data_IF_104264904509
#
_entry.id   IF_104264904509
#
_cell.length_a   1.000
_cell.length_b   1.000
_cell.length_c   1.000
_cell.angle_alpha   90.00
_cell.angle_beta   90.00
_cell.angle_gamma   90.00
#
_symmetry.space_group_name_H-M   'P 1'
#
loop_
_entity.id
_entity.type
_entity.pdbx_description
1 polymer ?
#
# COMPACT_ATOMS: atom_id res chain seq x y z
N UNK A 1 -16.89 0.56 0.98
CA UNK A 1 -15.86 -0.17 0.56
C UNK A 1 -15.55 -1.54 1.58
N UNK A 2 -15.18 -1.04 2.80
CA UNK A 2 -14.74 -2.53 4.13
C UNK A 2 -16.14 -3.56 3.43
N UNK A 3 -17.51 -3.34 4.10
CA UNK A 3 -18.24 -4.69 4.14
C UNK A 3 -18.06 -5.10 2.52
N UNK A 4 -18.16 -4.32 1.32
CA UNK A 4 -17.91 -4.72 -0.03
C UNK A 4 -16.91 -6.26 -0.35
N UNK A 5 -15.66 -5.61 0.16
CA UNK A 5 -14.12 -6.21 0.07
C UNK A 5 -14.56 -7.52 1.52
N UNK A 6 -15.10 -6.85 2.18
CA UNK A 6 -15.32 -8.07 3.40
C UNK A 6 -16.08 -9.25 2.61
N UNK A 7 -17.28 -8.88 2.39
CA UNK A 7 -18.30 -9.91 1.57
C UNK A 7 -17.74 -10.63 0.40
N UNK A 8 -16.79 -10.09 -0.49
CA UNK A 8 -15.74 -11.21 -1.30
C UNK A 8 -14.75 -12.03 -0.75
N UNK A 9 -14.22 -11.53 0.42
CA UNK A 9 -13.37 -12.59 1.15
C UNK A 9 -14.12 -13.59 1.58
N UNK A 10 -15.32 -13.33 2.17
CA UNK A 10 -15.99 -14.22 3.12
C UNK A 10 -16.22 -15.16 2.27
N UNK A 11 -17.54 -14.93 0.93
CA UNK A 11 -17.62 -16.13 -0.12
C UNK A 11 -16.65 -16.57 -0.58
N UNK A 12 -15.02 -16.22 -0.28
CA UNK A 12 -14.23 -17.21 -1.31
C UNK A 12 -13.08 -17.79 0.44
N UNK A 13 -13.67 -18.09 1.28
CA UNK A 13 -13.19 -18.66 2.39
C UNK A 13 -11.86 -18.44 2.82
N UNK A 14 -11.72 -16.81 2.73
CA UNK A 14 -10.69 -15.81 3.35
C UNK A 14 -11.18 -15.09 4.46
N UNK A 15 -9.98 -15.11 5.19
CA UNK A 15 -10.37 -14.25 6.37
C UNK A 15 -10.68 -12.57 5.98
N UNK A 16 -11.75 -11.97 6.60
CA UNK A 16 -12.11 -10.85 6.41
C UNK A 16 -11.41 -9.53 6.58
N UNK A 17 -10.43 -9.81 7.31
CA UNK A 17 -9.43 -8.70 8.00
C UNK A 17 -7.78 -8.93 7.22
N UNK A 18 -7.76 -9.25 5.21
CA UNK A 18 -7.20 -9.26 4.70
C UNK A 18 -6.31 -8.10 4.11
N UNK A 19 -5.39 -7.70 4.51
CA UNK A 19 -4.40 -6.37 3.51
C UNK A 19 -5.35 -5.88 2.69
N UNK A 20 -4.87 -4.12 2.72
CA UNK A 20 -5.48 -3.56 1.75
C UNK A 20 -4.38 -2.49 1.10
N UNK A 21 -3.77 -3.22 0.07
CA UNK A 21 -2.36 -2.57 -0.64
C UNK A 21 -2.95 -1.49 -1.68
N UNK A 22 -2.40 -0.45 -1.37
CA UNK A 22 -2.47 1.05 -1.72
C UNK A 22 -3.88 1.52 -2.97
N UNK A 23 -4.23 2.75 -2.79
CA UNK A 23 -5.11 3.09 -4.08
C UNK A 23 -3.91 4.46 -4.81
N UNK A 24 -3.29 4.07 -5.86
CA UNK A 24 -2.85 5.11 -6.85
C UNK A 24 -4.60 5.81 -7.56
N UNK A 25 -4.05 7.05 -7.80
CA UNK A 25 -5.44 7.54 -8.20
C UNK A 25 -5.19 7.74 -10.10
N UNK A 26 -6.12 7.57 -10.24
CA UNK A 26 -6.90 7.21 -11.91
C UNK A 26 -5.93 8.04 -12.82
N UNK A 27 -5.25 9.17 -12.77
CA UNK A 27 -4.38 9.79 -13.45
C UNK A 27 -3.31 8.93 -13.76
N UNK A 28 -2.84 7.61 -13.12
CA UNK A 28 -1.35 7.28 -12.96
C UNK A 28 -1.85 6.00 -13.64
N UNK A 29 -3.25 5.11 -13.47
CA UNK A 29 -3.75 3.93 -14.19
C UNK A 29 -3.48 4.47 -15.36
N UNK A 30 -4.46 5.59 -15.81
CA UNK A 30 -4.08 6.18 -17.44
C UNK A 30 -2.96 5.83 -18.07
N UNK A 31 -1.36 7.01 -17.06
CA UNK A 31 -0.34 6.13 -18.32
C UNK A 31 0.01 5.09 -17.97
N UNK A 32 -0.19 4.13 -17.23
CA UNK A 32 0.24 2.71 -17.09
C UNK A 32 -0.49 1.96 -18.18
N UNK A 33 -1.69 2.20 -18.66
CA UNK A 33 -2.45 1.93 -19.67
C UNK A 33 -2.16 1.90 -21.11
N UNK A 34 -1.56 2.77 -20.91
CA UNK A 34 -1.34 3.51 -22.35
C UNK A 34 0.39 3.76 -22.87
N UNK A 35 1.25 3.20 -21.83
CA UNK A 35 2.67 3.35 -21.78
C UNK A 35 2.99 2.26 -22.80
N UNK A 36 3.35 2.22 -24.03
CA UNK A 36 3.90 1.32 -25.08
C UNK A 36 4.79 0.67 -24.62
N UNK A 37 5.74 1.86 -23.87
CA UNK A 37 7.37 1.07 -23.04
C UNK A 37 6.81 -0.42 -22.17
N UNK A 38 5.86 -0.66 -21.62
CA UNK A 38 5.24 -1.25 -20.57
C UNK A 38 4.62 -2.80 -21.73
N UNK A 39 5.78 -3.62 -22.23
CA UNK A 39 5.31 -4.75 -22.43
C UNK A 39 3.90 -5.65 -22.94
N UNK A 40 2.94 -5.66 -22.32
CA UNK A 40 2.02 -6.09 -21.79
C UNK A 40 1.13 -5.77 -20.96
N UNK A 41 0.59 -4.68 -20.35
CA UNK A 41 -0.82 -5.13 -19.42
C UNK A 41 -1.80 -6.12 -19.81
N UNK A 42 -1.59 -7.15 -19.35
CA UNK A 42 -2.18 -8.54 -19.31
C UNK A 42 -3.54 -8.71 -17.93
N UNK A 43 -4.78 -7.88 -18.18
CA UNK A 43 -6.00 -8.93 -17.54
C UNK A 43 -6.57 -9.82 -18.48
N UNK A 44 -5.77 -11.06 -18.69
CA UNK A 44 -6.36 -12.45 -18.99
C UNK A 44 -7.39 -12.90 -17.58
N UNK A 45 -8.15 -13.49 -18.10
CA UNK A 45 -9.52 -14.47 -17.00
C UNK A 45 -8.53 -15.17 -16.36
N UNK A 46 -6.91 -15.51 -16.80
CA UNK A 46 -5.82 -16.57 -16.01
C UNK A 46 -4.42 -15.74 -16.04
N UNK A 47 -3.70 -14.22 -15.47
CA UNK A 47 -2.75 -14.03 -15.66
C UNK A 47 -2.18 -14.86 -15.07
N UNK A 48 -1.00 -15.78 -15.85
CA UNK A 48 0.18 -16.85 -15.16
C UNK A 48 0.29 -16.16 -13.43
N UNK A 49 -0.03 -16.42 -12.68
CA UNK A 49 0.05 -16.03 -11.19
C UNK A 49 -0.83 -16.02 -10.10
N UNK A 50 -2.24 -15.90 -10.17
CA UNK A 50 -2.94 -15.49 -9.53
C UNK A 50 -4.19 -15.89 -9.96
N UNK A 51 -5.36 -15.73 -9.00
CA UNK A 51 -6.36 -16.71 -9.08
C UNK A 51 -7.43 -14.88 -8.87
N UNK A 52 -8.08 -14.65 -10.31
CA UNK A 52 -9.12 -13.63 -10.15
C UNK A 52 -10.34 -14.19 -9.00
N UNK A 53 -10.82 -13.00 -8.19
CA UNK A 53 -11.82 -13.25 -7.43
C UNK A 53 -13.26 -12.25 -7.58
N UNK A 54 -12.65 -11.37 -7.77
CA UNK A 54 -13.63 -10.74 -8.47
C UNK A 54 -13.51 -8.93 -9.33
N UNK A 55 -13.96 -8.84 -10.32
CA UNK A 55 -13.45 -7.95 -11.18
C UNK A 55 -12.37 -8.47 -12.72
N UNK A 56 -11.89 -7.51 -13.03
CA UNK A 56 -10.90 -8.05 -13.78
C UNK A 56 -10.72 -7.96 -15.11
N UNK A 57 -12.03 -6.92 -15.75
CA UNK A 57 -12.80 -6.38 -16.95
C UNK A 57 -12.69 -4.94 -17.01
N UNK A 58 -12.46 -4.56 -18.35
CA UNK A 58 -12.40 -3.49 -18.82
C UNK A 58 -13.83 -3.10 -18.97
N UNK A 59 -14.57 -1.70 -18.74
CA UNK A 59 -16.09 -1.41 -18.81
C UNK A 59 -15.67 -0.19 -19.99
N UNK A 60 -16.35 -1.10 -20.94
CA UNK A 60 -16.52 -0.60 -22.60
C UNK A 60 -17.79 0.97 -22.29
N UNK A 61 -17.31 2.27 -22.22
CA UNK A 61 -17.55 3.36 -21.99
C UNK A 61 -16.86 4.38 -22.87
N UNK A 62 -17.06 5.39 -22.76
CA UNK A 62 -16.77 6.43 -23.13
C UNK A 62 -16.03 6.98 -22.06
N UNK A 63 -14.50 6.27 -22.11
CA UNK A 63 -13.38 6.69 -21.33
C UNK A 63 -12.77 5.59 -20.42
N UNK A 64 -12.14 5.85 -19.59
CA UNK A 64 -11.30 4.56 -19.10
C UNK A 64 -11.52 3.80 -17.52
N UNK A 65 -12.53 3.22 -18.04
CA UNK A 65 -12.88 2.88 -16.74
C UNK A 65 -12.64 1.09 -16.63
N UNK A 66 -12.75 0.27 -15.40
CA UNK A 66 -12.02 -0.68 -15.33
C UNK A 66 -12.86 -1.09 -13.69
N UNK A 67 -13.34 -2.59 -14.10
CA UNK A 67 -13.60 -2.94 -12.31
C UNK A 67 -13.00 -2.93 -11.17
N UNK A 68 -12.91 -2.28 -10.27
CA UNK A 68 -11.87 -2.69 -9.09
C UNK A 68 -11.65 -4.04 -8.79
N UNK A 69 -10.81 -5.02 -9.01
CA UNK A 69 -10.52 -6.46 -8.99
C UNK A 69 -9.82 -6.95 -7.88
N UNK A 70 -9.96 -8.11 -7.40
CA UNK A 70 -9.33 -8.51 -6.51
C UNK A 70 -9.10 -10.23 -6.91
N UNK A 71 -7.71 -10.35 -6.82
CA UNK A 71 -6.92 -11.49 -6.96
C UNK A 71 -6.10 -12.02 -5.32
N UNK A 72 -6.53 -13.28 -5.48
CA UNK A 72 -5.80 -14.15 -5.00
C UNK A 72 -4.30 -14.63 -5.67
N UNK A 73 -3.38 -14.05 -5.36
CA UNK A 73 -1.70 -14.23 -5.57
C UNK A 73 -0.54 -15.20 -5.02
N UNK A 74 0.56 -15.86 -5.19
CA UNK A 74 1.59 -16.02 -4.65
C UNK A 74 2.23 -14.48 -4.14
N UNK A 75 2.80 -14.47 -2.72
CA UNK A 75 3.42 -13.44 -2.12
C UNK A 75 5.43 -13.13 -2.97
N UNK A 76 5.42 -14.62 -3.96
CA UNK A 76 6.56 -14.13 -4.71
C UNK A 76 6.27 -14.03 -5.93
N UNK A 77 5.29 -14.03 -6.57
CA UNK A 77 5.05 -13.23 -7.81
C UNK A 77 5.44 -12.45 -8.32
N UNK A 78 5.91 -11.98 -9.23
CA UNK A 78 6.99 -10.78 -9.78
C UNK A 78 5.89 -9.57 -9.43
N UNK A 79 4.77 -9.72 -10.03
CA UNK A 79 3.93 -8.58 -10.45
C UNK A 79 3.39 -8.13 -8.21
N UNK A 80 3.61 -8.68 -7.77
CA UNK A 80 3.49 -8.00 -6.21
C UNK A 80 4.05 -7.12 -5.88
N UNK A 81 5.51 -7.80 -6.95
CA UNK A 81 7.09 -6.36 -6.05
C UNK A 81 6.97 -5.01 -7.01
N UNK A 82 5.86 -4.83 -8.17
CA UNK A 82 5.90 -3.91 -8.58
C UNK A 82 4.82 -3.19 -8.22
N UNK A 83 4.66 -1.64 -8.25
CA UNK A 83 3.98 -1.11 -7.29
C UNK A 83 2.60 -0.95 -8.60
N UNK A 84 1.55 -1.46 -8.91
CA UNK A 84 0.71 -1.42 -9.48
C UNK A 84 -0.45 -0.12 -9.56
N UNK A 85 -0.39 1.37 -10.32
CA UNK A 85 -1.38 2.36 -9.94
C UNK A 85 -2.57 2.12 -10.47
N UNK A 86 -3.46 0.63 -9.62
CA UNK A 86 -4.81 0.98 -10.38
C UNK A 86 -5.40 0.27 -9.54
N UNK A 87 -6.71 -0.04 -9.17
CA UNK A 87 -7.44 -0.44 -8.68
C UNK A 87 -7.52 -2.07 -8.71
N UNK A 88 -6.80 -2.37 -7.97
CA UNK A 88 -6.65 -3.95 -8.09
C UNK A 88 -5.80 -4.44 -6.71
N UNK A 89 -6.82 -4.96 -6.38
CA UNK A 89 -6.14 -5.91 -4.51
C UNK A 89 -5.21 -7.18 -4.75
N UNK A 90 -4.28 -7.18 -4.16
CA UNK A 90 -3.45 -8.64 -4.01
C UNK A 90 -3.88 -9.25 -2.80
N UNK A 91 -4.46 -10.09 -2.83
CA UNK A 91 -4.79 -11.37 -1.51
C UNK A 91 -3.37 -12.05 -1.38
N UNK A 92 -3.16 -12.15 -0.25
CA UNK A 92 -1.87 -13.40 -0.04
C UNK A 92 -2.52 -13.70 1.28
N UNK A 93 -1.89 -15.41 1.60
CA UNK A 93 -2.13 -15.61 3.18
C UNK A 93 -0.82 -16.16 3.61
N UNK A 94 -1.02 -15.53 5.10
CA UNK A 94 0.43 -16.03 5.72
C UNK A 94 0.13 -16.45 7.51
N UNK A 95 1.22 -16.77 7.68
CA UNK A 95 1.21 -17.41 8.97
C UNK A 95 1.76 -17.03 10.31
N UNK A 96 2.81 -16.54 9.50
CA UNK A 96 4.16 -15.88 10.27
C UNK A 96 3.64 -14.02 10.29
N UNK A 97 3.75 -13.37 11.34
CA UNK A 97 4.18 -11.53 11.27
C UNK A 97 5.38 -11.46 10.51
N UNK A 98 6.29 -12.25 10.16
CA UNK A 98 7.69 -11.93 9.46
C UNK A 98 7.55 -11.84 8.24
N UNK A 99 6.58 -12.73 7.56
CA UNK A 99 6.19 -12.70 6.45
C UNK A 99 4.85 -11.49 6.12
N UNK A 100 4.19 -10.78 7.19
CA UNK A 100 3.56 -9.46 6.62
C UNK A 100 3.63 -8.23 6.92
N UNK A 101 5.39 -8.40 7.34
CA UNK A 101 6.36 -7.16 7.38
C UNK A 101 5.81 -6.27 6.11
N UNK A 102 5.89 -6.65 5.09
CA UNK A 102 5.87 -6.35 3.80
C UNK A 102 4.76 -5.19 3.53
N UNK A 103 4.08 -4.90 4.86
CA UNK A 103 2.73 -4.27 5.14
C UNK A 103 3.03 -3.04 5.91
N UNK A 104 2.40 -1.57 5.27
CA UNK A 104 2.12 -0.51 6.45
C UNK A 104 1.35 -0.38 7.27
N UNK A 105 -0.35 -1.71 7.22
CA UNK A 105 -0.77 -1.56 8.37
C UNK A 105 -1.25 -3.03 8.92
N UNK A 106 -1.69 -3.11 10.11
CA UNK A 106 -2.19 -4.28 10.43
C UNK A 106 -3.67 -4.62 11.56
N UNK A 107 -4.56 -5.61 11.31
CA UNK A 107 -5.42 -5.76 12.29
C UNK A 107 -5.39 -6.91 13.32
N UNK A 108 -5.37 -6.04 14.52
CA UNK A 108 -5.10 -7.35 15.42
C UNK A 108 -5.67 -6.86 16.85
N UNK A 109 -6.07 -7.63 17.76
CA UNK A 109 -6.29 -6.96 19.22
C UNK A 109 -5.69 -7.81 20.39
N UNK A 110 -4.32 -8.11 19.61
CA UNK A 110 -3.63 -8.70 20.42
C UNK A 110 -1.84 -7.86 20.83
N UNK A 111 -1.96 -7.29 21.99
CA UNK A 111 -1.12 -6.36 22.06
C UNK A 111 0.25 -6.62 22.10
N UNK A 112 0.40 -7.72 22.66
CA UNK A 112 2.26 -8.57 22.28
C UNK A 112 2.24 -7.79 20.63
N UNK A 113 1.81 -8.50 19.75
CA UNK A 113 1.30 -7.99 18.18
C UNK A 113 1.55 -6.84 18.09
N UNK A 114 0.99 -5.80 18.88
CA UNK A 114 0.60 -4.28 17.68
C UNK A 114 2.00 -3.96 18.45
N UNK A 115 2.73 -4.24 19.72
CA UNK A 115 3.91 -3.25 20.32
C UNK A 115 5.08 -4.20 19.14
N UNK A 116 5.17 -5.27 19.28
CA UNK A 116 6.50 -6.06 17.89
C UNK A 116 6.50 -5.18 16.79
N UNK A 117 4.81 -5.10 16.07
CA UNK A 117 4.40 -4.06 14.77
C UNK A 117 5.35 -2.61 14.90
N UNK A 118 5.21 -2.10 15.50
CA UNK A 118 5.27 -0.81 15.63
C UNK A 118 7.15 -0.13 16.58
N UNK A 119 7.45 -1.44 16.91
CA UNK A 119 8.83 -2.12 17.42
C UNK A 119 10.19 -1.85 16.05
N UNK A 120 11.14 -2.22 16.63
CA UNK A 120 12.39 -2.45 15.63
C UNK A 120 12.06 -3.54 14.92
N UNK A 121 11.16 -4.58 14.77
CA UNK A 121 11.57 -5.59 14.05
C UNK A 121 10.10 -5.83 13.10
N UNK A 122 9.04 -4.85 13.20
CA UNK A 122 8.00 -4.72 12.87
C UNK A 122 7.89 -4.30 11.90
N UNK A 123 7.18 -3.56 10.90
CA UNK A 123 7.03 -2.73 10.22
C UNK A 123 8.31 -1.84 10.00
N UNK A 124 8.99 -1.69 8.55
CA UNK A 124 9.69 -1.21 8.19
C UNK A 124 9.40 0.28 7.21
N UNK A 125 8.10 0.38 6.81
CA UNK A 125 6.95 1.60 6.42
C UNK A 125 7.71 2.50 7.24
N UNK A 126 7.75 3.99 6.87
CA UNK A 126 7.81 5.35 7.27
C UNK A 126 6.01 5.74 7.70
N UNK A 127 5.19 4.79 8.19
CA UNK A 127 3.59 5.07 8.49
C UNK A 127 3.48 3.49 8.94
N UNK A 128 3.00 3.38 10.09
CA UNK A 128 2.89 2.20 10.43
C UNK A 128 1.46 2.38 11.38
N UNK A 129 0.25 1.32 11.00
CA UNK A 129 -0.64 1.47 11.53
C UNK A 129 -1.30 0.47 11.96
N UNK A 130 -2.69 0.28 13.11
CA UNK A 130 -3.42 -0.59 13.50
C UNK A 130 -4.14 -0.12 13.36
N UNK A 131 -5.33 -1.38 13.23
CA UNK A 131 -7.26 -1.39 12.80
C UNK A 131 -7.35 -0.37 12.37
N UNK A 132 -6.59 0.58 11.55
CA UNK A 132 -6.73 1.33 10.66
C UNK A 132 -5.82 1.24 9.27
N UNK A 133 -6.35 1.65 7.96
CA UNK A 133 -6.29 0.98 6.82
C UNK A 133 -4.85 1.79 6.34
N UNK A 134 -4.29 1.09 4.86
CA UNK A 134 -3.00 2.72 5.04
C UNK A 134 -3.14 3.83 4.73
N UNK A 135 -4.10 3.99 4.56
CA UNK A 135 -4.50 5.80 4.11
C UNK A 135 -4.51 5.73 5.20
N UNK A 136 -4.50 5.96 6.73
CA UNK A 136 -5.00 6.71 7.81
C UNK A 136 -3.82 7.25 8.32
N UNK A 137 -3.69 8.60 7.79
CA UNK A 137 -2.55 9.63 8.16
C UNK A 137 -3.80 10.93 8.69
N UNK A 138 -3.25 11.87 9.00
CA UNK A 138 -3.12 13.13 10.21
C UNK A 138 -2.61 13.97 9.70
N UNK A 139 -2.54 15.37 9.83
CA UNK A 139 -1.71 16.50 9.04
C UNK A 139 -0.97 16.62 10.10
N UNK A 140 -1.38 16.62 11.66
CA UNK A 140 -0.04 17.05 12.63
C UNK A 140 1.30 15.78 12.94
N UNK A 141 1.28 14.52 12.20
CA UNK A 141 1.79 13.60 12.27
C UNK A 141 2.62 14.23 10.60
N UNK A 142 3.81 13.60 10.88
CA UNK A 142 5.18 13.43 9.51
C UNK A 142 4.47 12.48 8.69
N UNK A 143 4.14 13.11 7.91
CA UNK A 143 3.78 11.91 6.43
C UNK A 143 5.14 11.54 5.08
N UNK A 144 5.47 10.15 5.20
CA UNK A 144 6.66 9.76 4.29
C UNK A 144 6.63 8.74 4.79
N UNK A 145 7.86 7.86 3.56
CA UNK A 145 7.90 6.53 3.56
C UNK A 145 9.67 6.42 3.30
N UNK A 146 9.92 4.94 3.36
CA UNK A 146 11.38 4.78 4.06
C UNK A 146 11.96 4.11 2.38
N UNK A 147 13.36 3.91 2.33
CA UNK A 147 13.54 3.17 1.36
C UNK A 147 13.67 3.72 -0.18
N UNK A 148 13.21 2.87 -1.10
CA UNK A 148 13.27 3.64 -2.48
C UNK A 148 11.77 4.70 -2.22
N UNK A 149 11.23 4.43 -1.54
CA UNK A 149 10.25 5.63 -1.38
C UNK A 149 10.71 7.07 -1.21
N UNK A 150 12.30 7.32 -0.75
CA UNK A 150 12.91 8.35 -0.86
C UNK A 150 13.34 9.26 1.11
N UNK A 151 12.59 8.60 1.50
CA UNK A 151 13.04 9.38 3.19
C UNK A 151 12.55 10.23 3.36
N UNK A 152 12.27 11.06 2.56
CA UNK A 152 11.14 12.48 2.62
C UNK A 152 10.40 12.38 4.03
N UNK A 153 9.82 13.44 4.67
CA UNK A 153 8.86 13.54 5.18
C UNK A 153 7.98 15.11 5.21
N UNK A 154 6.75 15.14 5.23
CA UNK A 154 5.88 16.07 4.77
C UNK A 154 4.34 16.41 6.07
N UNK A 155 4.30 17.39 6.23
CA UNK A 155 3.43 17.83 6.84
C UNK A 155 3.85 18.30 8.52
N UNK A 156 3.42 17.20 9.59
CA UNK A 156 3.26 17.81 10.53
C UNK A 156 4.65 17.17 11.72
N UNK A 157 5.12 17.40 12.74
CA UNK A 157 6.51 17.06 13.33
C UNK A 157 7.11 17.84 13.26
N UNK A 158 8.41 17.45 12.86
CA UNK A 158 9.93 18.49 12.40
C UNK A 158 9.55 18.70 11.06
N UNK A 159 9.28 17.57 10.33
CA UNK A 159 9.29 18.04 9.05
C UNK A 159 9.41 19.31 8.28
N UNK A 160 9.16 20.35 8.89
CA UNK A 160 9.94 21.96 8.42
C UNK A 160 11.00 22.03 8.63
N UNK A 161 11.69 21.15 9.53
CA UNK A 161 13.19 21.55 9.49
C UNK A 161 13.83 21.20 7.99
N UNK A 162 13.28 20.14 7.17
CA UNK A 162 13.68 20.07 5.91
C UNK A 162 13.76 21.60 4.98
N UNK A 163 13.20 22.24 4.80
CA UNK A 163 12.72 23.25 4.82
C UNK A 163 13.68 24.93 5.13
N UNK A 164 14.53 24.60 6.15
CA UNK A 164 15.39 25.16 6.71
C UNK A 164 16.41 25.30 6.82
N UNK A 165 17.67 26.09 6.58
CA UNK A 165 18.72 25.64 7.39
C UNK A 165 19.19 26.12 8.28
N UNK A 166 19.56 25.44 9.22
CA UNK A 166 20.08 25.36 10.70
C UNK A 166 21.32 25.64 10.87
N UNK A 167 21.64 27.04 11.67
CA UNK A 167 22.89 27.59 11.48
C UNK A 167 24.00 27.75 13.04
N UNK A 168 24.47 27.66 13.11
CA UNK A 168 25.31 27.40 14.36
C UNK A 168 26.42 28.66 14.37
N UNK A 169 26.29 29.77 15.62
CA UNK A 169 27.26 31.22 15.51
C UNK A 169 27.50 31.34 16.88
N UNK A 170 28.60 31.53 16.36
CA UNK A 170 29.87 32.34 17.81
C UNK A 170 29.95 33.57 17.59
N UNK A 171 29.97 34.22 18.24
CA UNK A 171 30.21 35.89 18.59
C UNK A 171 30.69 36.06 19.48
N UNK A 172 32.37 36.40 19.69
CA UNK A 172 33.10 37.26 20.68
C UNK A 172 33.22 38.45 20.68
N UNK A 173 32.52 39.44 21.90
CA UNK A 173 32.46 40.34 21.85
C UNK A 173 33.32 41.50 22.78
N UNK A 174 34.57 40.69 23.12
CA UNK A 174 35.93 41.28 23.71
C UNK A 174 36.84 40.04 23.36
#
# INVERSE_FOLDING_TARGET
MTKLVTGVLESNNLPGAIFTSFCGGAEIGQAIAKDTRIPLVSFTRSSKGGKILIGGSVIESEGNFMQPTIVEISPTADVVKEELFGPVLYVMKFQTLKEAIVSSSIFTRKPEVIFKWIGPQGSDCGIVNVNIPTNGVEIGGAFGGEKATGGGREAGSDSWKQYWHVKYRTVQYL
#
